data_IF_885259537807
#
_entry.id   IF_885259537807
#
_cell.length_a   1.000
_cell.length_b   1.000
_cell.length_c   1.000
_cell.angle_alpha   90.00
_cell.angle_beta   90.00
_cell.angle_gamma   90.00
#
_symmetry.space_group_name_H-M   'P 1'
#
loop_
_entity.id
_entity.type
_entity.pdbx_description
1 polymer ?
#
# COMPACT_ATOMS: atom_id res chain seq x y z
N UNK A 1 -0.49 33.46 -21.24
CA UNK A 1 0.38 32.80 -21.71
C UNK A 1 0.84 32.11 -20.28
N UNK A 2 0.26 30.76 -20.26
CA UNK A 2 0.49 29.87 -19.24
C UNK A 2 2.21 29.17 -19.53
N UNK A 3 3.04 29.58 -17.82
CA UNK A 3 4.13 29.06 -18.69
C UNK A 3 4.15 27.99 -17.35
N UNK A 4 4.73 26.53 -17.96
CA UNK A 4 4.61 25.40 -17.15
C UNK A 4 6.15 25.20 -16.44
N UNK A 5 5.48 24.39 -15.19
CA UNK A 5 6.66 24.20 -14.28
C UNK A 5 7.36 22.93 -15.31
N UNK A 6 9.06 22.88 -14.40
CA UNK A 6 10.11 22.33 -15.18
C UNK A 6 9.26 20.74 -14.79
N UNK A 7 8.80 20.48 -13.56
CA UNK A 7 8.43 19.23 -13.26
C UNK A 7 6.89 18.51 -14.95
N UNK A 8 6.07 19.96 -14.72
CA UNK A 8 5.05 19.22 -16.11
C UNK A 8 5.75 19.37 -17.40
N UNK A 9 7.24 19.65 -17.67
CA UNK A 9 7.66 19.65 -18.94
C UNK A 9 8.44 18.43 -18.90
N UNK A 10 9.03 17.85 -17.56
CA UNK A 10 9.39 16.34 -17.27
C UNK A 10 8.58 15.24 -17.92
N UNK A 11 7.35 15.06 -17.26
CA UNK A 11 5.86 14.69 -17.52
C UNK A 11 5.61 14.81 -18.37
N UNK A 12 5.55 15.54 -19.65
CA UNK A 12 5.33 15.74 -20.83
C UNK A 12 6.44 14.70 -21.78
N UNK A 13 7.51 15.14 -21.81
CA UNK A 13 8.76 14.42 -22.43
C UNK A 13 8.90 12.93 -22.05
N UNK A 14 8.46 12.52 -20.35
CA UNK A 14 8.70 10.87 -20.49
C UNK A 14 7.36 10.42 -20.90
N UNK A 15 6.21 10.89 -20.69
CA UNK A 15 5.32 10.33 -21.49
C UNK A 15 4.76 10.58 -23.16
N UNK A 16 5.55 11.24 -23.94
CA UNK A 16 5.15 11.81 -24.93
C UNK A 16 4.08 12.91 -25.60
N UNK A 17 3.56 13.06 -24.63
CA UNK A 17 2.53 13.88 -24.59
C UNK A 17 2.52 15.64 -24.89
N UNK A 18 1.91 16.40 -25.90
CA UNK A 18 2.16 18.11 -25.83
C UNK A 18 0.55 18.52 -25.03
N UNK A 19 1.12 19.38 -24.23
CA UNK A 19 0.06 19.93 -23.32
C UNK A 19 -0.64 21.38 -24.42
N UNK A 20 -1.65 20.85 -24.16
CA UNK A 20 -2.31 21.73 -24.96
C UNK A 20 -3.19 22.96 -23.86
N UNK A 21 -2.65 24.10 -23.49
CA UNK A 21 -3.07 25.15 -22.87
C UNK A 21 -4.13 26.21 -23.42
N UNK A 22 -5.36 25.93 -22.88
CA UNK A 22 -6.21 27.41 -22.96
C UNK A 22 -5.58 28.56 -22.89
N UNK A 23 -6.78 29.39 -24.30
CA UNK A 23 -5.87 30.78 -23.98
C UNK A 23 -7.25 31.37 -23.08
N UNK A 24 -6.51 32.42 -22.63
CA UNK A 24 -7.68 33.35 -21.91
C UNK A 24 -8.43 33.49 -22.44
N UNK A 25 -9.76 33.82 -21.71
CA UNK A 25 -11.16 33.65 -22.43
C UNK A 25 -11.31 33.00 -23.62
N UNK A 26 -11.28 31.67 -23.81
CA UNK A 26 -11.71 30.10 -24.40
C UNK A 26 -12.84 29.87 -23.79
N UNK A 27 -14.26 30.08 -23.55
CA UNK A 27 -15.32 29.11 -23.07
C UNK A 27 -15.48 27.74 -23.70
N UNK A 28 -15.16 27.76 -24.90
CA UNK A 28 -15.35 26.54 -25.59
C UNK A 28 -14.41 24.97 -25.33
N UNK A 29 -13.62 25.40 -25.40
CA UNK A 29 -12.47 24.40 -24.94
C UNK A 29 -12.59 24.14 -23.12
N UNK A 30 -12.96 24.88 -22.40
CA UNK A 30 -13.43 25.05 -21.17
C UNK A 30 -14.67 24.13 -20.47
N UNK A 31 -15.81 24.05 -21.44
CA UNK A 31 -17.25 23.45 -21.83
C UNK A 31 -17.43 21.65 -21.58
N UNK A 32 -16.02 21.50 -22.16
CA UNK A 32 -15.95 19.92 -21.85
C UNK A 32 -15.73 19.43 -20.96
N UNK A 33 -15.04 20.05 -20.27
CA UNK A 33 -14.23 19.37 -18.99
C UNK A 33 -15.34 20.33 -17.47
N UNK A 34 -15.72 21.23 -18.17
CA UNK A 34 -17.27 21.66 -17.24
C UNK A 34 -18.26 20.58 -17.07
N UNK A 35 -18.37 20.43 -18.38
CA UNK A 35 -20.01 19.40 -18.75
C UNK A 35 -19.43 17.44 -17.93
N UNK A 36 -18.21 17.15 -18.25
CA UNK A 36 -17.54 16.13 -17.14
C UNK A 36 -17.93 16.26 -16.13
N UNK A 37 -17.05 17.22 -15.63
CA UNK A 37 -17.65 17.60 -14.10
C UNK A 37 -18.44 17.89 -13.46
N UNK A 38 -19.37 18.72 -14.51
CA UNK A 38 -20.77 18.83 -13.74
C UNK A 38 -21.89 17.03 -13.47
N UNK A 39 -21.07 16.61 -14.84
CA UNK A 39 -22.20 14.87 -14.92
C UNK A 39 -21.75 14.26 -13.96
N UNK A 40 -20.05 14.03 -13.45
CA UNK A 40 -19.69 13.03 -12.22
C UNK A 40 -20.29 13.81 -10.67
N UNK A 41 -20.30 15.16 -10.79
CA UNK A 41 -20.94 15.99 -9.52
C UNK A 41 -22.66 15.71 -9.26
N UNK A 42 -23.26 15.73 -10.63
CA UNK A 42 -24.85 15.10 -10.60
C UNK A 42 -25.00 13.97 -10.11
N UNK A 43 -24.00 12.65 -10.78
CA UNK A 43 -24.67 11.61 -10.89
C UNK A 43 -23.70 10.65 -9.90
N UNK A 44 -22.37 11.00 -8.93
CA UNK A 44 -21.85 10.22 -8.52
C UNK A 44 -21.94 11.08 -7.41
N UNK A 45 -21.78 12.25 -7.04
CA UNK A 45 -20.98 13.09 -5.81
C UNK A 45 -22.26 13.50 -4.92
N UNK A 46 -23.10 14.23 -5.64
CA UNK A 46 -24.43 14.57 -4.98
C UNK A 46 -25.20 13.38 -4.39
N UNK A 47 -25.61 12.27 -5.72
CA UNK A 47 -26.42 11.21 -4.72
C UNK A 47 -25.52 10.78 -3.49
N UNK A 48 -24.33 10.16 -3.47
CA UNK A 48 -23.25 9.68 -2.36
C UNK A 48 -23.14 10.70 -1.15
N UNK A 49 -23.38 11.98 -1.13
CA UNK A 49 -23.40 12.85 -0.61
C UNK A 49 -24.51 13.13 0.30
N UNK A 50 -25.88 13.03 -0.58
CA UNK A 50 -26.95 13.27 0.02
C UNK A 50 -27.21 11.96 0.93
N UNK A 51 -27.15 10.48 0.08
CA UNK A 51 -27.34 9.61 1.30
C UNK A 51 -26.20 10.11 2.34
N UNK A 52 -24.65 10.03 2.18
CA UNK A 52 -24.01 10.18 3.32
C UNK A 52 -24.97 10.92 4.72
N UNK A 53 -25.56 11.99 4.07
CA UNK A 53 -26.11 13.05 5.12
C UNK A 53 -27.56 12.79 5.96
N UNK A 54 -28.14 11.77 4.80
CA UNK A 54 -29.38 10.81 5.34
C UNK A 54 -29.14 9.81 6.57
N UNK A 55 -28.04 9.23 6.27
CA UNK A 55 -28.06 8.09 7.30
C UNK A 55 -27.19 8.65 8.68
N UNK A 56 -26.56 9.75 8.24
CA UNK A 56 -25.81 10.50 9.52
C UNK A 56 -24.06 9.79 9.26
N UNK A 57 -23.64 8.66 8.73
CA UNK A 57 -22.44 8.59 8.53
C UNK A 57 -21.38 9.27 7.33
N UNK A 58 -20.84 9.63 8.20
CA UNK A 58 -19.61 10.63 7.11
C UNK A 58 -18.63 9.70 6.22
N UNK A 59 -19.02 10.00 4.80
CA UNK A 59 -18.10 9.12 4.13
C UNK A 59 -16.41 9.83 3.80
N UNK A 60 -15.53 9.14 4.24
CA UNK A 60 -14.36 9.36 4.04
C UNK A 60 -13.75 9.01 2.80
N UNK A 61 -12.74 9.07 2.19
CA UNK A 61 -12.05 9.42 1.08
C UNK A 61 -11.81 8.30 0.18
N UNK A 62 -11.29 7.41 1.32
CA UNK A 62 -11.68 5.98 0.82
C UNK A 62 -12.67 5.65 0.37
N UNK A 63 -14.12 5.43 0.85
CA UNK A 63 -15.26 5.13 0.28
C UNK A 63 -16.24 5.87 -0.51
N UNK A 64 -15.40 7.49 -1.02
CA UNK A 64 -15.80 8.20 -2.06
C UNK A 64 -14.57 7.53 -2.92
N UNK A 65 -13.46 7.21 -2.99
CA UNK A 65 -13.00 6.51 -4.27
C UNK A 65 -13.47 5.60 -4.74
N UNK A 66 -13.89 4.47 -3.66
CA UNK A 66 -14.40 3.05 -3.96
C UNK A 66 -15.61 3.36 -5.09
N UNK A 67 -16.64 4.50 -4.39
CA UNK A 67 -17.84 4.73 -4.76
C UNK A 67 -17.82 5.09 -6.66
N UNK A 68 -16.36 5.77 -6.71
CA UNK A 68 -15.82 6.59 -8.02
C UNK A 68 -15.54 5.22 -9.16
N UNK A 69 -14.74 4.69 -8.19
CA UNK A 69 -14.17 3.08 -8.61
C UNK A 69 -15.92 2.25 -9.41
N UNK A 70 -16.27 1.85 -8.86
CA UNK A 70 -17.42 1.59 -9.36
C UNK A 70 -18.77 2.09 -10.21
N UNK A 71 -18.72 3.47 -10.21
CA UNK A 71 -19.48 4.11 -10.47
C UNK A 71 -18.88 4.38 -12.11
N UNK A 72 -17.24 4.37 -12.16
CA UNK A 72 -16.65 4.37 -13.57
C UNK A 72 -17.10 3.03 -14.37
N UNK A 73 -17.05 2.33 -13.36
CA UNK A 73 -17.49 0.26 -14.19
C UNK A 73 -18.68 0.39 -14.54
N UNK A 74 -19.67 1.35 -13.68
CA UNK A 74 -21.22 1.06 -14.54
C UNK A 74 -21.33 2.23 -15.69
N UNK A 75 -20.74 3.29 -15.80
CA UNK A 75 -21.15 4.06 -16.77
C UNK A 75 -20.27 3.74 -17.93
N UNK A 76 -19.40 3.32 -18.08
CA UNK A 76 -18.53 2.75 -18.89
C UNK A 76 -18.74 1.34 -19.45
N UNK A 77 -19.88 0.51 -18.34
CA UNK A 77 -20.41 -0.15 -19.12
C UNK A 77 -21.97 -0.02 -20.15
N UNK A 78 -22.49 0.96 -20.27
CA UNK A 78 -23.39 1.70 -20.22
C UNK A 78 -23.06 2.30 -22.06
N UNK A 79 -23.87 2.29 -23.06
CA UNK A 79 -24.30 3.02 -23.96
C UNK A 79 -24.05 4.18 -24.12
N UNK A 80 -22.86 4.80 -24.23
CA UNK A 80 -23.06 6.41 -24.48
C UNK A 80 -23.41 7.10 -25.36
N UNK A 81 -24.29 8.43 -25.09
CA UNK A 81 -24.71 9.16 -25.77
C UNK A 81 -24.67 9.32 -26.92
N UNK A 82 -23.15 10.19 -26.97
CA UNK A 82 -22.53 10.79 -27.74
C UNK A 82 -21.79 10.02 -29.01
N UNK A 83 -20.90 8.82 -28.38
CA UNK A 83 -20.03 8.07 -28.85
C UNK A 83 -21.02 6.63 -29.67
N UNK A 84 -22.53 7.17 -29.13
CA UNK A 84 -23.25 5.92 -29.51
C UNK A 84 -22.60 4.26 -29.62
N UNK A 85 -21.88 4.50 -28.40
CA UNK A 85 -21.22 2.97 -28.42
C UNK A 85 -21.29 2.66 -26.93
N UNK A 86 -20.85 1.56 -26.50
CA UNK A 86 -20.12 1.06 -25.07
C UNK A 86 -18.95 1.25 -24.89
N UNK A 87 -18.27 2.74 -24.33
CA UNK A 87 -16.87 2.71 -23.74
C UNK A 87 -16.09 1.65 -23.59
N UNK A 88 -16.40 0.72 -22.93
CA UNK A 88 -15.64 -0.29 -22.52
C UNK A 88 -15.28 -1.20 -23.61
N UNK A 89 -16.19 -1.98 -24.13
CA UNK A 89 -16.23 -2.84 -25.83
C UNK A 89 -15.35 -1.49 -26.49
N UNK A 90 -15.25 -0.11 -26.80
CA UNK A 90 -14.45 0.71 -27.98
C UNK A 90 -13.08 0.22 -27.41
N UNK A 91 -13.16 0.72 -26.09
CA UNK A 91 -11.69 0.80 -25.74
C UNK A 91 -11.07 -0.56 -25.95
N UNK A 92 -11.27 -1.69 -26.15
CA UNK A 92 -10.72 -2.86 -26.16
C UNK A 92 -9.83 -2.50 -27.77
N UNK A 93 -10.54 -2.41 -28.89
CA UNK A 93 -10.23 -2.28 -29.73
C UNK A 93 -9.40 -1.07 -30.28
N UNK A 94 -9.59 0.14 -29.34
CA UNK A 94 -8.83 1.16 -29.54
C UNK A 94 -7.54 0.90 -28.95
N UNK A 95 -7.17 0.01 -27.38
CA UNK A 95 -6.22 -0.37 -26.90
C UNK A 95 -5.17 -1.24 -27.96
N UNK A 96 -5.48 -1.75 -29.07
CA UNK A 96 -4.90 -1.84 -30.45
C UNK A 96 -3.35 -1.12 -30.90
N UNK A 97 -4.14 0.31 -31.22
CA UNK A 97 -3.41 1.05 -31.68
C UNK A 97 -3.01 2.12 -31.04
N UNK A 98 -3.07 1.69 -29.45
CA UNK A 98 -2.56 2.83 -28.08
C UNK A 98 -0.56 2.57 -28.25
N UNK A 99 0.10 3.28 -27.51
CA UNK A 99 1.21 2.97 -27.27
C UNK A 99 1.22 2.81 -26.07
N UNK A 100 2.04 1.78 -25.42
CA UNK A 100 2.54 1.38 -24.61
C UNK A 100 3.07 2.95 -23.65
N UNK A 101 2.75 2.61 -22.42
CA UNK A 101 3.79 3.75 -21.20
C UNK A 101 4.72 3.06 -21.22
N UNK A 102 6.02 3.97 -21.18
CA UNK A 102 7.34 3.57 -20.58
C UNK A 102 7.65 2.74 -19.38
N UNK A 103 8.24 1.53 -19.54
CA UNK A 103 8.30 0.52 -18.56
C UNK A 103 8.89 1.64 -17.08
N UNK A 104 9.74 2.51 -16.89
CA UNK A 104 10.29 3.49 -15.97
C UNK A 104 9.08 4.56 -15.56
N UNK A 105 8.61 4.22 -14.72
CA UNK A 105 8.08 5.67 -14.27
C UNK A 105 8.78 6.73 -13.81
N UNK A 106 8.09 7.78 -14.49
CA UNK A 106 8.77 9.24 -13.95
C UNK A 106 8.18 9.64 -12.42
N UNK A 107 9.03 9.50 -11.71
CA UNK A 107 8.83 9.92 -10.08
C UNK A 107 8.94 12.02 -10.21
N UNK A 108 7.28 12.22 -9.41
CA UNK A 108 7.57 13.54 -10.24
C UNK A 108 6.49 14.36 -8.31
N UNK A 109 7.17 15.65 -8.01
CA UNK A 109 6.51 15.38 -6.59
C UNK A 109 7.70 15.44 -5.58
N UNK A 110 6.97 15.53 -4.05
CA UNK A 110 8.36 15.46 -3.18
C UNK A 110 8.72 14.07 -3.29
N UNK A 111 10.11 13.87 -2.73
CA UNK A 111 10.93 12.50 -2.71
C UNK A 111 10.32 11.82 -1.81
N UNK A 112 9.65 10.39 -2.53
CA UNK A 112 9.27 9.41 -1.66
C UNK A 112 10.38 8.82 -0.61
N UNK A 113 10.08 8.65 0.79
CA UNK A 113 11.16 8.14 1.16
C UNK A 113 11.14 6.88 1.26
N UNK A 114 12.37 6.45 0.73
CA UNK A 114 13.38 5.05 0.32
C UNK A 114 13.85 4.50 1.71
N UNK A 115 13.04 3.23 2.27
CA UNK A 115 13.37 2.91 2.96
C UNK A 115 13.60 0.83 2.42
N UNK A 116 14.87 0.52 3.24
CA UNK A 116 15.07 -1.15 2.61
C UNK A 116 14.26 -1.69 3.38
N UNK A 117 13.86 -3.04 2.81
CA UNK A 117 13.32 -4.05 3.59
C UNK A 117 14.05 -4.50 4.98
N UNK A 118 13.62 -4.66 5.80
CA UNK A 118 14.61 -5.46 6.63
C UNK A 118 14.46 -6.99 6.73
N UNK A 119 15.42 -7.69 7.45
CA UNK A 119 15.36 -9.57 7.38
C UNK A 119 13.93 -9.81 8.13
N UNK A 120 13.52 -9.06 8.61
CA UNK A 120 11.79 -9.44 9.09
C UNK A 120 10.59 -8.95 8.16
N UNK A 121 10.76 -8.80 6.70
CA UNK A 121 10.30 -8.35 5.82
C UNK A 121 9.18 -7.13 5.92
N UNK A 122 10.19 -5.76 6.83
CA UNK A 122 9.48 -5.16 7.63
C UNK A 122 10.44 -3.59 7.13
N UNK A 123 9.16 -2.79 7.03
CA UNK A 123 9.86 -1.29 6.58
C UNK A 123 9.26 -0.65 7.98
N UNK A 124 10.12 0.54 8.33
CA UNK A 124 9.94 1.52 8.94
C UNK A 124 9.36 2.93 8.64
N UNK A 125 8.19 3.52 9.23
CA UNK A 125 7.75 4.68 9.05
C UNK A 125 7.51 5.44 10.18
N UNK A 126 7.50 6.45 10.39
CA UNK A 126 6.89 7.03 11.59
C UNK A 126 6.98 6.28 13.40
N UNK A 127 8.41 5.67 13.15
CA UNK A 127 8.31 5.11 13.92
C UNK A 127 7.35 3.87 14.51
N UNK A 128 6.85 3.59 14.05
CA UNK A 128 5.89 2.16 13.44
C UNK A 128 7.06 1.16 12.51
N UNK A 129 6.30 -0.02 12.64
CA UNK A 129 6.59 -1.52 11.54
C UNK A 129 5.10 -1.52 10.63
N UNK A 130 5.67 -1.86 9.01
CA UNK A 130 5.05 -2.08 7.93
C UNK A 130 5.37 -3.48 7.68
N UNK A 131 4.76 -4.27 7.51
CA UNK A 131 5.30 -5.40 6.48
C UNK A 131 5.13 -5.35 5.18
N UNK A 132 5.83 -6.39 5.03
CA UNK A 132 6.00 -6.39 3.53
C UNK A 132 5.69 -7.34 2.98
N UNK A 133 5.79 -8.04 1.75
CA UNK A 133 5.89 -9.74 1.47
C UNK A 133 7.51 -10.07 1.10
N UNK A 134 7.66 -10.89 1.47
CA UNK A 134 9.23 -12.26 1.79
C UNK A 134 9.76 -11.46 0.79
N UNK A 135 9.21 -11.56 -0.76
CA UNK A 135 10.03 -11.91 -1.85
C UNK A 135 11.18 -9.93 -1.66
N UNK A 136 10.52 -9.61 -0.80
CA UNK A 136 11.13 -7.93 -1.10
C UNK A 136 12.34 -7.89 0.40
N UNK A 137 12.62 -8.68 0.44
CA UNK A 137 13.78 -8.38 1.82
C UNK A 137 15.05 -8.29 1.70
N UNK A 138 15.77 -7.09 1.99
CA UNK A 138 16.75 -6.96 1.38
C UNK A 138 16.87 -5.59 -0.45
N UNK A 139 15.18 -5.50 -0.32
CA UNK A 139 15.51 -4.93 -1.45
C UNK A 139 14.60 -3.57 -0.89
N UNK A 140 14.78 -2.31 -1.97
CA UNK A 140 14.16 -0.30 -1.07
C UNK A 140 13.02 -0.32 -1.78
N UNK A 141 11.75 -0.34 -1.27
CA UNK A 141 10.71 0.21 -1.39
C UNK A 141 10.42 1.75 -1.17
N UNK A 142 9.66 2.53 -1.93
CA UNK A 142 8.97 3.66 -1.46
C UNK A 142 8.02 3.60 -0.11
N UNK A 143 8.20 4.74 0.63
CA UNK A 143 6.86 4.64 1.16
C UNK A 143 6.20 6.14 1.10
N UNK A 144 5.06 5.91 0.78
CA UNK A 144 3.74 6.86 0.30
C UNK A 144 2.46 6.75 1.37
N UNK A 145 2.30 7.97 1.80
CA UNK A 145 1.54 8.34 2.48
C UNK A 145 0.32 8.93 1.65
N UNK A 146 -1.19 7.81 1.66
CA UNK A 146 -1.93 8.37 1.01
C UNK A 146 -3.26 8.04 1.74
N UNK A 147 -4.21 9.39 2.12
CA UNK A 147 -5.11 9.16 2.78
C UNK A 147 -4.98 8.08 4.35
N UNK A 148 -4.55 8.62 5.19
CA UNK A 148 -4.37 8.34 6.44
C UNK A 148 -3.88 6.39 5.95
N UNK A 149 -3.54 6.03 5.12
CA UNK A 149 -2.66 4.33 5.03
C UNK A 149 -1.39 4.86 4.37
N UNK A 150 -0.26 3.91 4.96
CA UNK A 150 1.04 3.97 4.26
C UNK A 150 0.92 2.59 3.22
N UNK A 151 1.41 3.13 1.94
CA UNK A 151 1.76 2.76 0.92
C UNK A 151 2.74 2.29 0.74
N UNK A 152 3.43 1.25 0.64
CA UNK A 152 4.82 0.42 0.73
C UNK A 152 4.48 0.46 -1.55
N UNK A 153 5.72 0.91 -1.96
CA UNK A 153 5.87 1.01 -3.35
C UNK A 153 6.67 0.64 -4.17
N UNK A 154 7.10 -0.43 -5.16
CA UNK A 154 8.29 -0.70 -6.06
C UNK A 154 8.25 0.38 -6.68
N UNK A 155 9.85 0.97 -6.53
CA UNK A 155 10.37 2.45 -7.16
C UNK A 155 10.39 2.41 -8.24
N UNK A 156 11.05 0.81 -9.28
CA UNK A 156 11.02 0.61 -10.58
C UNK A 156 9.49 0.96 -11.54
N UNK A 157 8.75 -0.19 -10.72
CA UNK A 157 7.44 0.04 -11.63
C UNK A 157 6.45 0.80 -11.17
N UNK A 158 6.55 1.01 -9.63
CA UNK A 158 5.18 1.89 -9.36
C UNK A 158 4.22 1.19 -8.92
N UNK A 159 4.52 -0.25 -8.71
CA UNK A 159 3.10 -1.09 -8.24
C UNK A 159 2.97 -1.17 -6.64
N UNK A 160 1.65 -0.90 -6.04
CA UNK A 160 2.06 -1.17 -4.31
C UNK A 160 2.02 -2.61 -4.27
N UNK A 161 2.64 -2.68 -3.28
CA UNK A 161 2.97 -4.00 -3.01
C UNK A 161 2.86 -4.59 -1.65
N UNK A 162 2.10 -3.56 -0.73
CA UNK A 162 1.63 -3.13 0.63
C UNK A 162 1.16 -2.14 0.75
N UNK A 163 -0.31 -2.44 1.50
CA UNK A 163 -1.15 -1.28 1.76
C UNK A 163 -1.05 -1.34 3.35
N UNK A 164 -1.23 -0.36 4.56
CA UNK A 164 -1.47 -0.62 5.61
C UNK A 164 -2.09 1.26 6.21
N UNK A 165 -2.99 0.79 7.13
CA UNK A 165 -3.74 1.93 8.26
C UNK A 165 -1.99 2.06 8.69
N UNK A 166 -2.24 3.89 8.93
CA UNK A 166 -0.87 4.42 9.45
C UNK A 166 -1.31 3.99 10.93
N UNK A 167 -0.14 3.27 11.42
CA UNK A 167 -0.52 3.19 12.96
C UNK A 167 0.28 3.85 13.68
N UNK A 168 -0.25 4.09 15.23
CA UNK A 168 0.50 4.81 16.24
C UNK A 168 1.95 4.75 16.32
N UNK A 169 3.13 5.33 16.57
CA UNK A 169 4.58 5.63 16.53
C UNK A 169 4.44 4.20 17.64
N UNK A 170 5.84 3.34 17.66
CA UNK A 170 6.03 2.30 18.11
C UNK A 170 5.41 0.79 17.99
N UNK A 171 3.99 1.26 17.33
CA UNK A 171 3.33 0.09 16.68
C UNK A 171 3.65 -0.58 15.42
N UNK A 172 2.77 -1.78 15.20
CA UNK A 172 3.90 -2.55 14.60
C UNK A 172 1.81 -2.70 13.40
N UNK A 173 1.88 -2.44 12.05
CA UNK A 173 0.83 -3.43 11.03
C UNK A 173 1.42 -4.10 10.68
N UNK A 174 1.00 -5.66 11.16
CA UNK A 174 1.53 -6.54 10.40
C UNK A 174 0.41 -7.98 9.58
N UNK A 175 0.65 -7.92 8.20
CA UNK A 175 -0.25 -8.88 7.49
C UNK A 175 0.19 -10.02 7.60
N UNK A 176 -0.21 -11.22 7.76
CA UNK A 176 -0.14 -12.22 7.75
C UNK A 176 0.60 -12.84 6.51
N UNK A 177 -0.62 -12.48 5.37
CA UNK A 177 -0.38 -12.99 4.20
C UNK A 177 0.93 -12.56 3.02
N UNK A 178 1.81 -11.67 3.84
CA UNK A 178 3.07 -11.05 3.14
C UNK A 178 4.08 -12.11 3.87
N UNK A 179 3.80 -13.08 4.76
CA UNK A 179 4.89 -14.21 4.77
C UNK A 179 4.61 -15.55 4.02
N UNK A 180 5.74 -16.85 3.71
CA UNK A 180 5.15 -18.16 3.48
C UNK A 180 5.18 -18.72 4.81
N UNK A 181 4.11 -19.41 4.70
CA UNK A 181 3.34 -20.28 5.51
C UNK A 181 2.83 -19.88 7.07
N UNK A 182 1.93 -20.72 7.87
CA UNK A 182 1.19 -20.53 8.93
C UNK A 182 2.80 -19.62 10.31
N UNK A 183 1.69 -18.97 10.50
CA UNK A 183 2.63 -18.38 11.93
C UNK A 183 2.80 -19.47 12.94
N UNK A 184 4.23 -19.51 13.21
CA UNK A 184 4.24 -20.38 14.22
C UNK A 184 4.50 -20.53 15.54
N UNK A 185 3.51 -20.88 16.22
CA UNK A 185 3.18 -20.32 17.76
C UNK A 185 4.82 -20.03 18.14
N UNK A 186 4.69 -18.98 19.26
CA UNK A 186 6.28 -19.08 19.79
C UNK A 186 6.74 -19.83 20.70
N UNK A 187 7.52 -20.82 20.08
CA UNK A 187 8.25 -21.76 21.18
C UNK A 187 9.00 -20.77 22.42
N UNK A 188 8.21 -20.96 23.77
CA UNK A 188 8.55 -20.55 24.95
C UNK A 188 9.70 -21.87 25.44
N UNK A 189 10.17 -23.32 25.05
CA UNK A 189 10.24 -23.79 25.78
C UNK A 189 12.32 -23.31 25.89
N UNK A 190 12.79 -24.07 26.69
CA UNK A 190 14.03 -23.72 26.85
C UNK A 190 14.71 -23.60 25.69
N UNK A 191 15.94 -22.86 25.89
CA UNK A 191 16.96 -23.00 24.62
C UNK A 191 18.21 -23.13 24.88
N UNK A 192 18.84 -24.85 25.32
CA UNK A 192 19.75 -25.13 25.57
C UNK A 192 20.71 -24.45 24.79
N UNK A 193 21.86 -23.71 25.42
CA UNK A 193 23.37 -23.63 24.59
C UNK A 193 24.17 -24.07 24.78
N UNK A 194 24.61 -24.36 26.38
CA UNK A 194 25.59 -25.17 26.10
C UNK A 194 25.63 -26.58 26.69
N UNK A 195 26.50 -27.97 26.54
CA UNK A 195 26.17 -28.94 26.42
C UNK A 195 26.05 -29.43 27.32
N UNK A 196 25.66 -28.95 29.07
CA UNK A 196 25.14 -29.01 29.95
C UNK A 196 23.85 -29.51 30.15
N UNK A 197 23.19 -27.83 29.50
CA UNK A 197 21.80 -27.93 29.33
C UNK A 197 21.23 -28.26 28.26
N UNK A 198 21.92 -28.86 27.27
CA UNK A 198 21.69 -29.86 26.31
C UNK A 198 21.16 -31.20 26.98
N UNK A 199 22.14 -31.74 27.55
CA UNK A 199 21.96 -32.84 28.54
C UNK A 199 21.24 -32.54 29.65
N UNK A 200 20.51 -32.12 29.84
CA UNK A 200 19.57 -31.74 31.21
C UNK A 200 18.64 -31.69 30.64
N UNK A 201 18.22 -31.31 28.99
CA UNK A 201 16.94 -31.53 28.68
C UNK A 201 16.92 -32.39 27.79
N UNK A 202 17.84 -33.45 27.66
CA UNK A 202 17.30 -34.88 27.03
C UNK A 202 17.17 -35.68 28.53
N UNK A 203 16.77 -35.37 29.76
CA UNK A 203 16.45 -36.33 30.90
C UNK A 203 14.98 -36.57 30.51
N UNK A 204 14.00 -35.36 29.74
CA UNK A 204 12.76 -35.39 29.44
C UNK A 204 12.00 -33.83 29.48
N UNK A 205 10.93 -34.36 29.93
CA UNK A 205 9.71 -33.23 29.47
C UNK A 205 9.76 -32.38 30.92
N UNK A 206 9.95 -33.14 32.46
CA UNK A 206 9.50 -32.70 33.34
C UNK A 206 11.11 -31.81 33.25
N UNK A 207 12.13 -32.15 32.91
CA UNK A 207 13.54 -31.07 33.16
C UNK A 207 13.48 -30.18 32.41
N UNK A 208 12.57 -30.23 31.28
CA UNK A 208 12.24 -28.90 30.48
C UNK A 208 11.58 -27.81 31.10
N UNK A 209 10.25 -28.57 32.17
CA UNK A 209 9.33 -27.54 32.53
C UNK A 209 10.16 -27.32 33.85
N UNK A 210 10.83 -28.13 34.59
CA UNK A 210 11.87 -27.55 35.68
C UNK A 210 12.72 -25.90 34.96
N UNK A 211 13.17 -26.33 33.64
CA UNK A 211 13.98 -25.28 33.35
C UNK A 211 12.87 -23.73 33.19
N UNK A 212 11.80 -23.94 32.78
CA UNK A 212 11.03 -23.10 32.22
C UNK A 212 10.76 -22.32 33.75
N UNK A 213 9.84 -23.19 34.14
CA UNK A 213 10.19 -22.83 36.08
C UNK A 213 10.70 -21.59 36.69
N UNK A 214 11.99 -22.09 37.07
CA UNK A 214 13.32 -21.58 37.30
C UNK A 214 13.73 -20.47 36.79
N UNK A 215 13.73 -20.27 34.95
CA UNK A 215 13.58 -18.78 34.50
C UNK A 215 12.39 -17.93 35.07
N UNK A 216 10.99 -18.32 35.15
CA UNK A 216 9.63 -17.73 35.62
C UNK A 216 10.04 -17.04 36.73
N UNK A 217 10.63 -17.48 37.70
CA UNK A 217 11.27 -16.97 39.11
C UNK A 217 13.13 -16.20 39.35
N UNK A 218 13.22 -16.12 37.87
CA UNK A 218 14.15 -14.73 37.83
C UNK A 218 15.37 -15.91 37.99
N UNK A 219 15.30 -17.32 37.64
CA UNK A 219 17.17 -17.98 38.01
C UNK A 219 17.46 -18.32 36.15
N UNK A 220 18.29 -17.91 35.43
CA UNK A 220 18.31 -17.60 34.24
C UNK A 220 19.75 -18.60 33.88
N UNK A 221 19.94 -19.14 34.76
CA UNK A 221 21.16 -19.58 34.65
C UNK A 221 21.59 -20.98 35.75
N UNK A 222 21.55 -22.14 34.81
CA UNK A 222 22.35 -23.42 35.78
C UNK A 222 23.91 -22.82 35.98
N UNK A 223 23.46 -23.12 37.50
CA UNK A 223 25.03 -22.76 38.05
C UNK A 223 26.04 -23.92 38.10
N UNK A 224 26.98 -23.86 38.17
CA UNK A 224 28.30 -24.95 38.15
C UNK A 224 27.87 -25.44 39.13
N UNK A 225 27.11 -26.85 39.32
CA UNK A 225 27.12 -27.81 40.12
C UNK A 225 28.38 -28.36 40.17
N UNK A 226 29.38 -28.48 41.33
CA UNK A 226 30.46 -29.57 41.12
C UNK A 226 29.63 -30.71 41.08
N UNK A 227 29.89 -31.50 40.09
CA UNK A 227 29.47 -33.44 40.35
C UNK A 227 30.84 -33.80 41.44
N UNK A 228 30.37 -34.13 42.89
CA UNK A 228 31.27 -35.10 43.99
C UNK A 228 30.75 -36.42 43.54
#
# INVERSE_FOLDING_TARGET
MVVPTPDYIRLATHYGFAPDFCHANDPQSKGIVENLCGYAQRDLAVPLLTQSAVDGVPIDIRAANAAAAAWCDEVNALAHSEIQAIPDERLVSERQVLQPLPSLRLQIGAPTVLHKVDRLSCVRYGSARYSVPTRLIGTTVAVVVDHGAVCLVEPATGMIVAEHELVAPGSASILDEHYDGPRLAPSRGPRPKTSVEKQFCALGADAEAFLVGAAAIGNTRLGRVCLM
#
